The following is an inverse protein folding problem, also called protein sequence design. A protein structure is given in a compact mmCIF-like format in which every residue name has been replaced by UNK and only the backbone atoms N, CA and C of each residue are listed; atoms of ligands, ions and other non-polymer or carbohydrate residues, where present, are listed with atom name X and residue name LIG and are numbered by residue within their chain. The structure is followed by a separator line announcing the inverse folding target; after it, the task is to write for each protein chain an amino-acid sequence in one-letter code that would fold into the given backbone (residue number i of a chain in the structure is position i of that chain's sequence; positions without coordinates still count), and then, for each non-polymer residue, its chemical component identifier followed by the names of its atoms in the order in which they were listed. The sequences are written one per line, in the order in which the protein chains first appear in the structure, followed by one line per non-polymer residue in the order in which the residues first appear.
data_IF_037202548404
#
_entry.id   IF_037202548404
#
_cell.length_a   1.000
_cell.length_b   1.000
_cell.length_c   1.000
_cell.angle_alpha   90.00
_cell.angle_beta   90.00
_cell.angle_gamma   90.00
#
_symmetry.space_group_name_H-M   'P 1'
#
loop_
_entity.id
_entity.type
_entity.pdbx_description
1 polymer ?
#
# COMPACT_ATOMS: atom_id res chain seq x y z
N UNK A 1 -12.22 19.18 -4.25
CA UNK A 1 -10.76 18.71 -4.70
C UNK A 1 -10.00 17.31 -3.26
N UNK A 2 -9.73 16.64 -4.14
CA UNK A 2 -8.89 15.56 -3.43
C UNK A 2 -7.85 16.31 -2.96
N UNK A 3 -7.21 15.93 -1.53
CA UNK A 3 -6.32 16.58 -1.03
C UNK A 3 -5.11 15.43 -1.00
N UNK A 4 -3.97 15.72 -1.46
CA UNK A 4 -3.09 14.60 -1.50
C UNK A 4 -2.52 14.82 0.01
N UNK A 5 -2.27 14.09 1.00
CA UNK A 5 -1.73 13.44 2.19
C UNK A 5 -0.87 12.73 2.20
N UNK A 6 0.33 13.15 2.63
CA UNK A 6 1.60 12.49 2.89
C UNK A 6 1.24 11.57 3.78
N UNK A 7 0.65 11.73 4.57
CA UNK A 7 1.23 11.05 6.22
C UNK A 7 -0.32 9.53 5.88
N UNK A 8 -1.15 9.98 4.96
CA UNK A 8 -2.18 8.96 4.49
C UNK A 8 -1.36 7.82 3.40
N UNK A 9 -0.54 8.56 2.54
CA UNK A 9 0.21 7.65 1.93
C UNK A 9 1.51 6.76 2.05
N UNK A 10 1.84 7.64 3.22
CA UNK A 10 2.89 6.04 4.19
C UNK A 10 2.62 5.65 4.89
N UNK A 11 1.34 5.65 5.47
CA UNK A 11 0.22 5.03 6.26
C UNK A 11 -0.23 3.47 5.41
N UNK A 12 -0.65 3.78 4.26
CA UNK A 12 -1.29 3.20 3.10
C UNK A 12 0.15 2.61 3.15
N UNK A 13 1.21 3.10 2.56
CA UNK A 13 2.45 2.20 2.05
C UNK A 13 2.49 1.17 3.55
N UNK A 14 2.58 1.31 4.45
CA UNK A 14 3.17 0.62 5.39
C UNK A 14 2.23 -0.35 5.53
N UNK A 15 1.03 -0.25 5.84
CA UNK A 15 -0.54 -1.42 5.66
C UNK A 15 -0.21 -2.35 4.92
N UNK A 16 -0.42 -1.87 3.15
CA UNK A 16 -0.50 -3.17 2.74
C UNK A 16 1.13 -4.03 2.73
N UNK A 17 2.13 -2.91 3.06
CA UNK A 17 3.42 -3.52 2.97
C UNK A 17 3.40 -4.60 3.88
N UNK A 18 3.19 -4.35 4.85
CA UNK A 18 2.81 -5.45 6.79
C UNK A 18 2.12 -6.22 6.17
N UNK A 19 0.86 -6.04 5.68
CA UNK A 19 -0.06 -7.19 5.04
C UNK A 19 0.47 -8.39 4.03
N UNK A 20 1.20 -7.65 3.23
CA UNK A 20 2.11 -8.85 2.65
C UNK A 20 3.43 -9.19 3.10
N UNK A 21 3.58 -9.01 4.05
CA UNK A 21 5.10 -9.35 4.85
C UNK A 21 4.24 -10.87 5.43
N UNK A 22 2.83 -10.51 5.76
CA UNK A 22 2.36 -11.88 6.93
C UNK A 22 2.07 -12.85 5.66
N UNK A 23 1.23 -12.53 4.25
CA UNK A 23 1.35 -13.63 3.11
C UNK A 23 2.69 -13.81 2.30
N UNK A 24 3.89 -13.54 2.70
CA UNK A 24 4.90 -14.13 2.17
C UNK A 24 5.81 -15.20 3.48
N UNK A 25 5.48 -14.74 4.43
CA UNK A 25 5.96 -15.48 5.72
C UNK A 25 4.90 -16.38 6.31
N UNK A 26 3.45 -16.48 6.10
CA UNK A 26 2.55 -17.40 6.31
C UNK A 26 3.05 -19.31 6.36
N UNK A 27 3.63 -19.14 5.41
CA UNK A 27 4.06 -20.68 5.23
C UNK A 27 5.47 -21.02 5.87
N UNK A 28 6.37 -20.27 6.75
CA UNK A 28 7.08 -20.39 7.03
C UNK A 28 8.58 -20.35 6.41
N UNK A 29 8.41 -20.67 5.16
CA UNK A 29 9.28 -20.82 3.97
C UNK A 29 10.78 -19.60 4.00
N UNK A 30 10.31 -18.39 4.34
CA UNK A 30 11.55 -17.29 4.64
C UNK A 30 12.21 -17.87 5.62
N UNK A 31 13.73 -17.06 5.62
CA UNK A 31 14.49 -16.72 6.47
C UNK A 31 13.65 -15.75 7.97
N UNK A 32 14.47 -15.46 8.64
CA UNK A 32 14.27 -14.72 9.79
C UNK A 32 14.42 -13.17 8.92
N UNK A 33 15.77 -13.15 8.51
CA UNK A 33 16.40 -11.70 8.03
C UNK A 33 15.12 -11.09 7.30
N UNK A 34 14.56 -11.74 6.15
CA UNK A 34 13.70 -11.23 5.18
C UNK A 34 12.42 -10.48 5.88
N UNK A 35 11.86 -11.40 7.08
CA UNK A 35 11.34 -10.32 8.08
C UNK A 35 11.49 -9.56 8.65
N UNK A 36 12.87 -9.65 9.12
CA UNK A 36 13.19 -8.06 9.77
C UNK A 36 13.56 -6.97 8.73
N UNK A 37 14.00 -7.11 7.67
CA UNK A 37 14.01 -6.11 6.51
C UNK A 37 12.46 -5.34 6.13
N UNK A 38 11.15 -6.24 6.24
CA UNK A 38 10.42 -6.14 6.08
C UNK A 38 10.09 -5.21 7.24
N UNK A 39 9.98 -5.77 8.04
CA UNK A 39 9.47 -4.86 9.49
C UNK A 39 10.21 -3.74 9.12
N UNK A 40 11.31 -4.00 9.82
CA UNK A 40 11.62 -2.46 9.90
C UNK A 40 11.23 -1.22 8.95
N UNK A 41 11.66 -1.67 7.39
CA UNK A 41 11.25 -0.57 6.05
C UNK A 41 9.65 0.43 6.41
N UNK A 42 8.61 -1.15 6.49
CA UNK A 42 7.55 -0.38 6.92
C UNK A 42 7.05 0.12 8.48
N UNK A 43 7.70 -0.47 9.69
CA UNK A 43 8.19 0.21 10.48
C UNK A 43 8.54 1.92 10.25
N UNK A 44 9.79 2.04 9.87
CA UNK A 44 9.77 2.88 9.12
C UNK A 44 9.12 4.37 9.11
N UNK A 45 8.44 3.52 7.50
CA UNK A 45 7.45 4.20 6.99
C UNK A 45 6.08 4.51 7.76
N UNK A 46 5.47 3.75 8.78
CA UNK A 46 4.48 3.91 9.70
C UNK A 46 4.81 5.07 10.68
N UNK A 47 5.97 4.90 11.42
CA UNK A 47 7.06 6.05 11.77
C UNK A 47 6.58 7.20 11.02
N UNK A 48 6.94 7.63 10.39
CA UNK A 48 7.37 8.25 9.02
C UNK A 48 6.01 9.12 8.53
N UNK A 49 4.88 8.45 8.71
CA UNK A 49 3.20 8.62 8.31
C UNK A 49 2.89 9.27 9.68
N UNK A 50 3.28 8.88 11.20
CA UNK A 50 2.89 9.61 11.91
C UNK A 50 3.47 11.11 12.05
N UNK A 51 4.98 11.10 11.97
CA UNK A 51 5.50 12.50 11.91
C UNK A 51 4.98 13.48 11.23
N UNK A 52 4.54 12.97 9.62
CA UNK A 52 4.26 14.02 8.63
C UNK A 52 2.68 14.49 9.11
N UNK A 53 2.10 13.53 9.68
CA UNK A 53 0.76 14.07 10.58
C UNK A 53 0.90 15.08 11.16
N UNK A 54 1.74 15.20 12.32
CA UNK A 54 2.07 16.07 12.98
C UNK A 54 2.59 17.20 13.02
N UNK A 55 3.37 17.29 11.37
CA UNK A 55 4.03 18.33 10.77
C UNK A 55 3.12 19.12 9.82
N UNK A 56 1.65 17.89 9.69
CA UNK A 56 1.22 19.31 8.10
C UNK A 56 -0.73 19.13 9.44
N UNK A 57 -1.24 18.15 9.21
CA UNK A 57 -2.62 18.47 9.59
C UNK A 57 -2.88 17.16 10.46
N UNK A 58 -3.41 17.14 11.67
CA UNK A 58 -3.74 16.31 12.52
C UNK A 58 -5.03 15.67 12.69
N UNK A 59 -5.04 14.41 11.98
CA UNK A 59 -6.29 13.50 11.86
C UNK A 59 -5.95 12.43 12.72
N UNK A 60 -6.63 12.90 14.16
CA UNK A 60 -6.01 11.85 15.57
C UNK A 60 -6.32 10.47 15.07
N UNK A 61 -7.11 9.98 14.42
CA UNK A 61 -8.05 8.49 14.41
C UNK A 61 -6.78 7.83 13.58
N UNK A 62 -6.01 8.63 12.55
CA UNK A 62 -4.72 8.47 11.65
C UNK A 62 -3.79 8.53 12.64
N UNK A 63 -3.46 9.74 13.64
CA UNK A 63 -2.52 9.37 14.14
C UNK A 63 -2.15 8.33 14.87
N UNK A 64 -3.13 7.99 15.98
CA UNK A 64 -3.35 6.85 16.81
C UNK A 64 -2.82 5.75 16.10
N UNK A 65 -3.47 5.38 15.10
CA UNK A 65 -3.17 4.26 13.82
C UNK A 65 -1.95 4.01 13.36
N UNK A 66 -1.21 5.18 13.07
CA UNK A 66 0.06 5.29 12.53
C UNK A 66 1.06 4.69 13.80
N UNK A 67 0.82 5.36 15.08
CA UNK A 67 1.93 4.74 15.69
C UNK A 67 1.55 3.56 16.32
N UNK A 68 0.28 3.18 16.57
CA UNK A 68 -0.27 1.94 16.91
C UNK A 68 0.43 0.80 15.37
N UNK A 69 0.30 0.64 14.72
CA UNK A 69 0.87 0.08 13.29
C UNK A 69 2.42 0.24 13.76
N UNK A 70 2.96 1.15 13.62
CA UNK A 70 4.84 1.10 13.97
C UNK A 70 5.14 0.37 15.10
N UNK A 71 4.24 0.49 16.56
CA UNK A 71 4.72 -0.26 17.70
C UNK A 71 4.32 -1.25 17.17
N UNK A 72 3.46 -1.72 16.64
CA UNK A 72 2.61 -3.64 16.44
C UNK A 72 4.35 -4.04 16.00
N UNK A 73 4.82 -3.65 14.53
CA UNK A 73 5.71 -3.81 14.04
C UNK A 73 7.03 -4.01 14.35
N UNK A 74 7.27 -2.95 15.26
CA UNK A 74 8.58 -2.84 16.66
C UNK A 74 8.16 -4.01 17.30
N UNK A 75 7.09 -4.32 18.18
CA UNK A 75 6.78 -5.64 18.81
C UNK A 75 6.80 -7.11 17.97
N UNK A 76 6.67 -6.69 17.31
CA UNK A 76 6.56 -8.29 15.96
C UNK A 76 8.12 -8.64 15.73
N UNK A 77 9.08 -7.40 15.79
CA UNK A 77 10.36 -7.55 14.98
C UNK A 77 11.06 -9.10 15.43
N UNK A 78 10.77 -9.40 16.20
CA UNK A 78 11.85 -10.21 17.01
C UNK A 78 11.18 -11.78 16.63
N UNK A 79 9.47 -12.31 16.51
CA UNK A 79 8.89 -12.59 16.65
C UNK A 79 8.35 -14.01 15.65
N UNK A 80 8.38 -15.04 15.91
CA UNK A 80 8.52 -15.80 14.52
C UNK A 80 7.18 -16.70 14.32
N UNK A 81 5.93 -16.29 14.82
CA UNK A 81 5.12 -16.40 14.78
C UNK A 81 4.27 -15.21 13.52
N UNK A 82 3.75 -15.82 12.44
CA UNK A 82 3.63 -14.84 11.24
C UNK A 82 1.71 -14.32 11.47
N UNK A 83 1.36 -14.67 12.18
CA UNK A 83 0.02 -14.11 12.78
C UNK A 83 -0.17 -12.75 13.11
N UNK A 84 1.10 -12.84 14.22
CA UNK A 84 1.34 -11.24 14.61
C UNK A 84 1.28 -10.50 13.61
N UNK A 85 1.84 -10.60 12.73
CA UNK A 85 2.02 -9.66 12.00
C UNK A 85 1.10 -8.93 10.65
N UNK A 86 -0.16 -9.84 11.06
CA UNK A 86 -1.93 -8.99 10.76
C UNK A 86 -2.27 -8.47 11.71
N UNK A 87 -1.41 -8.38 12.74
CA UNK A 87 -2.13 -7.26 13.90
C UNK A 87 -1.72 -5.43 13.38
N UNK A 88 -0.49 -5.40 13.27
CA UNK A 88 0.09 -3.64 12.74
C UNK A 88 -0.98 -3.18 11.04
N UNK A 89 -1.24 -4.22 10.17
CA UNK A 89 -2.05 -3.73 9.44
C UNK A 89 -3.58 -3.81 9.43
N UNK A 90 -3.95 -4.53 10.49
CA UNK A 90 -5.35 -4.15 10.98
C UNK A 90 -5.47 -2.89 11.93
N UNK A 91 -4.34 -2.77 12.49
CA UNK A 91 -4.68 -1.00 13.06
C UNK A 91 -3.98 -0.17 12.13
N UNK A 92 -3.34 -0.46 10.79
CA UNK A 92 -2.92 0.76 10.00
C UNK A 92 -4.26 0.97 9.51
N UNK A 93 -5.34 0.04 8.46
CA UNK A 93 -6.21 0.17 7.87
C UNK A 93 -7.22 0.99 8.36
N UNK A 94 -7.65 0.52 9.94
CA UNK A 94 -8.36 1.97 10.18
C UNK A 94 -7.75 3.49 10.24
N UNK A 95 -6.46 3.57 10.39
CA UNK A 95 -6.28 4.61 10.07
C UNK A 95 -6.21 5.42 8.52
N UNK A 96 -6.11 4.54 7.44
CA UNK A 96 -6.24 4.48 6.03
C UNK A 96 -7.38 4.68 6.03
N UNK A 97 -8.55 4.44 6.49
CA UNK A 97 -9.58 4.65 6.36
C UNK A 97 -10.26 6.30 6.59
N UNK A 98 -9.56 6.36 7.75
CA UNK A 98 -10.00 7.84 8.72
C UNK A 98 -9.39 8.87 7.27
N UNK A 99 -8.14 8.84 7.16
CA UNK A 99 -7.27 10.02 6.57
C UNK A 99 -8.25 9.94 4.89
N UNK A 100 -8.41 8.57 4.49
CA UNK A 100 -9.31 8.52 3.38
C UNK A 100 -10.58 9.60 2.96
N UNK A 101 -11.35 9.00 4.88
CA UNK A 101 -12.67 10.68 4.60
C UNK A 101 -12.57 11.45 4.81
N UNK A 102 -11.40 12.01 5.48
CA UNK A 102 -10.86 13.26 5.70
C UNK A 102 -10.57 14.06 4.31
N UNK A 103 -9.79 13.39 3.58
CA UNK A 103 -9.10 13.44 2.22
C UNK A 103 -10.50 14.09 1.04
N UNK A 104 -11.48 13.32 1.51
CA UNK A 104 -13.08 13.17 0.59
C UNK A 104 -13.84 14.50 0.95
N UNK A 105 -13.64 15.22 2.30
CA UNK A 105 -14.68 15.84 2.49
C UNK A 105 -15.11 17.01 1.39
N UNK A 106 -16.29 17.56 1.14
CA UNK A 106 -17.00 18.21 -0.38
C UNK A 106 -16.74 17.70 -1.31
N UNK A 107 -16.22 16.06 -1.76
CA UNK A 107 -16.07 15.71 -3.01
C UNK A 107 -17.01 14.59 -2.78
N UNK A 108 -18.49 14.79 -3.81
CA UNK A 108 -19.64 13.65 -3.85
C UNK A 108 -18.95 12.24 -4.56
N UNK A 109 -17.77 11.86 -3.58
CA UNK A 109 -17.07 10.49 -4.16
C UNK A 109 -16.48 9.65 -3.09
N UNK A 110 -17.12 10.11 -1.87
CA UNK A 110 -16.26 8.72 -0.77
C UNK A 110 -16.44 7.59 -1.02
N UNK A 111 -17.18 6.95 -1.89
CA UNK A 111 -16.71 5.48 -2.13
C UNK A 111 -15.93 5.62 -3.39
N UNK A 112 -15.33 6.03 -3.89
CA UNK A 112 -14.47 5.75 -5.56
C UNK A 112 -13.21 6.10 -4.12
N UNK A 113 -13.10 7.60 -3.15
CA UNK A 113 -11.83 7.27 -2.61
C UNK A 113 -11.71 6.18 -1.66
N UNK A 114 -12.27 5.79 -1.14
CA UNK A 114 -12.46 4.49 -0.50
C UNK A 114 -11.79 3.35 -1.26
N UNK A 115 -12.69 3.23 -2.31
CA UNK A 115 -12.15 1.84 -3.03
C UNK A 115 -10.70 2.14 -3.41
N UNK A 116 -10.52 3.51 -4.01
CA UNK A 116 -8.84 3.92 -4.70
C UNK A 116 -7.86 3.74 -3.80
N UNK A 117 -7.90 4.31 -2.04
CA UNK A 117 -7.00 3.97 -1.41
C UNK A 117 -6.85 2.71 -0.53
N UNK A 118 -7.87 2.03 -0.55
CA UNK A 118 -8.09 0.49 -0.39
C UNK A 118 -7.17 -0.15 -1.17
N UNK A 119 -7.53 -0.34 -2.59
CA UNK A 119 -7.29 -0.92 -3.43
C UNK A 119 -5.66 -0.56 -3.88
N UNK A 120 -5.49 0.77 -3.82
CA UNK A 120 -3.96 0.82 -3.72
C UNK A 120 -3.04 0.77 -2.58
N UNK A 121 -3.72 0.14 -1.68
CA UNK A 121 -3.39 -0.06 -0.30
C UNK A 121 -2.54 -1.80 -0.39
N UNK A 122 -3.67 -2.54 -0.75
CA UNK A 122 -2.94 -3.96 -1.46
C UNK A 122 -2.10 -4.08 -2.55
N UNK A 123 -2.28 -3.29 -3.80
CA UNK A 123 -1.50 -2.65 -5.03
C UNK A 123 -0.22 -2.80 -4.46
N UNK A 124 0.13 -1.02 -3.80
CA UNK A 124 1.07 -1.01 -3.33
C UNK A 124 1.85 -1.87 -2.66
N UNK A 125 1.59 -2.46 -1.43
CA UNK A 125 1.65 -3.58 -0.57
C UNK A 125 2.21 -4.45 -1.55
N UNK A 126 1.98 -5.17 -2.55
CA UNK A 126 1.88 -6.62 -3.55
C UNK A 126 3.12 -6.03 -4.03
N UNK A 127 3.19 -4.65 -4.66
CA UNK A 127 4.41 -4.67 -5.97
C UNK A 127 5.82 -4.45 -4.77
N UNK A 128 5.59 -3.76 -3.72
CA UNK A 128 6.98 -3.80 -2.86
C UNK A 128 7.35 -5.00 -2.19
N UNK A 129 6.02 -5.79 -2.33
CA UNK A 129 6.58 -7.10 -0.98
C UNK A 129 7.56 -7.79 -2.42
N UNK A 130 6.78 -8.27 -3.74
CA UNK A 130 7.59 -8.42 -5.15
C UNK A 130 8.93 -8.14 -5.18
N UNK A 131 9.07 -6.74 -4.99
CA UNK A 131 10.39 -6.12 -5.65
C UNK A 131 11.25 -6.73 -4.43
N UNK A 132 11.15 -6.59 -3.41
CA UNK A 132 12.22 -6.91 -1.67
C UNK A 132 12.31 -8.21 -1.86
N UNK A 133 11.04 -9.20 -2.34
CA UNK A 133 11.38 -10.41 -1.80
C UNK A 133 12.07 -10.93 -3.78
N UNK A 134 11.84 -10.37 -4.30
CA UNK A 134 12.58 -10.40 -5.77
C UNK A 134 14.50 -10.51 -5.78
N UNK A 135 14.54 -9.05 -4.71
CA UNK A 135 16.29 -8.75 -4.32
C UNK A 135 16.61 -10.19 -2.92
N UNK A 136 15.79 -10.28 -2.54
CA UNK A 136 16.17 -11.64 -1.57
C UNK A 136 16.35 -12.81 -2.02
N UNK A 137 15.86 -13.27 -3.37
CA UNK A 137 16.10 -14.86 -3.78
C UNK A 137 17.74 -14.55 -4.47
N UNK A 138 18.00 -13.55 -4.76
CA UNK A 138 19.50 -12.93 -5.73
C UNK A 138 20.57 -13.31 -4.26
N UNK A 139 20.24 -12.85 -3.27
CA UNK A 139 21.24 -13.24 -1.49
C UNK A 139 20.93 -14.64 -1.02
N UNK A 140 19.75 -15.31 -0.92
CA UNK A 140 19.48 -16.66 -0.23
C UNK A 140 19.85 -17.95 -1.16
N UNK A 141 20.35 -18.77 -1.36
CA UNK A 141 20.32 -19.64 -2.39
C UNK A 141 18.94 -20.21 -1.89
N UNK A 142 18.45 -21.23 -2.85
CA UNK A 142 17.58 -22.42 -2.57
C UNK A 142 16.53 -22.22 -1.82
N UNK A 143 15.89 -21.00 -2.23
CA UNK A 143 14.47 -20.30 -1.44
C UNK A 143 13.61 -20.99 -2.80
N UNK A 144 12.46 -21.75 -2.10
CA UNK A 144 11.21 -22.31 -3.02
C UNK A 144 10.48 -21.56 -4.20
N UNK A 145 10.36 -21.78 -5.39
CA UNK A 145 9.17 -20.91 -6.00
C UNK A 145 8.08 -20.44 -5.81
N UNK A 146 7.74 -21.49 -4.73
CA UNK A 146 6.24 -21.65 -4.55
C UNK A 146 5.67 -19.77 -3.84
N UNK A 147 6.02 -19.29 -3.24
CA UNK A 147 5.97 -18.02 -2.44
C UNK A 147 6.02 -16.68 -3.19
N UNK A 148 7.14 -16.86 -4.22
CA UNK A 148 7.53 -16.27 -5.56
C UNK A 148 5.69 -15.99 -6.29
N UNK A 149 5.59 -17.59 -6.83
CA UNK A 149 4.91 -17.83 -7.55
C UNK A 149 3.28 -17.23 -6.70
N UNK A 150 3.00 -17.67 -5.94
CA UNK A 150 1.80 -17.10 -5.20
C UNK A 150 1.53 -15.46 -4.92
N UNK A 151 2.82 -14.61 -4.58
CA UNK A 151 2.55 -13.41 -5.11
C UNK A 151 2.19 -12.63 -5.92
N UNK A 152 3.06 -13.27 -7.04
CA UNK A 152 3.13 -12.97 -8.58
C UNK A 152 1.52 -13.03 -8.75
N UNK A 153 0.75 -13.99 -8.65
CA UNK A 153 -0.27 -14.99 -8.66
C UNK A 153 -1.33 -13.74 -7.87
N UNK A 154 -1.17 -12.95 -6.38
CA UNK A 154 -1.72 -12.10 -5.93
C UNK A 154 -1.81 -10.64 -6.40
N UNK A 155 -0.79 -10.49 -7.37
CA UNK A 155 -0.40 -9.44 -7.82
C UNK A 155 -1.18 -9.08 -9.21
N UNK A 156 -1.13 -9.84 -10.29
CA UNK A 156 -2.17 -10.38 -11.15
C UNK A 156 -3.66 -10.16 -10.99
N UNK A 157 -4.01 -10.44 -9.53
CA UNK A 157 -5.36 -10.60 -9.55
C UNK A 157 -5.91 -8.83 -8.84
N UNK A 158 -4.90 -8.29 -8.58
CA UNK A 158 -5.15 -6.87 -7.56
C UNK A 158 -5.27 -5.81 -8.84
N UNK A 159 -3.75 -6.06 -10.08
CA UNK A 159 -3.89 -4.94 -11.06
C UNK A 159 -5.09 -4.43 -11.39
N UNK A 160 -5.83 -5.68 -12.13
CA UNK A 160 -7.07 -5.33 -12.88
C UNK A 160 -8.30 -4.49 -11.86
N UNK A 161 -8.08 -4.81 -10.43
CA UNK A 161 -9.22 -4.00 -9.40
C UNK A 161 -8.56 -2.95 -9.62
N UNK A 162 -7.14 -2.51 -9.54
CA UNK A 162 -6.59 -1.15 -9.54
C UNK A 162 -6.90 -0.04 -10.71
N UNK A 163 -6.45 -0.78 -11.96
CA UNK A 163 -7.08 -0.69 -13.15
C UNK A 163 -8.79 0.26 -12.97
N UNK A 164 -9.81 -0.69 -12.69
CA UNK A 164 -10.72 -0.38 -12.55
C UNK A 164 -11.33 1.04 -11.85
N UNK A 165 -10.71 0.90 -10.83
CA UNK A 165 -10.68 1.76 -9.82
C UNK A 165 -10.18 2.98 -10.57
N UNK A 166 -9.46 3.18 -10.86
CA UNK A 166 -8.62 4.31 -11.29
C UNK A 166 -9.68 4.90 -13.12
N UNK A 167 -10.58 4.00 -13.31
CA UNK A 167 -11.39 4.48 -14.57
C UNK A 167 -12.65 5.26 -14.22
N UNK A 168 -13.01 5.09 -12.64
CA UNK A 168 -14.31 5.50 -11.63
C UNK A 168 -14.34 6.86 -11.74
N UNK A 169 -15.20 7.74 -12.29
CA UNK A 169 -15.29 9.20 -11.93
C UNK A 169 -14.60 10.04 -10.90
N UNK A 170 -14.28 10.80 -10.67
CA UNK A 170 -13.30 11.55 -11.34
C UNK A 170 -12.25 10.76 -11.96
N UNK A 171 -12.03 10.22 -12.77
CA UNK A 171 -10.82 9.65 -12.76
C UNK A 171 -9.63 9.45 -14.28
N UNK A 172 -9.31 8.50 -14.88
CA UNK A 172 -8.30 8.42 -16.38
C UNK A 172 -8.96 8.83 -17.53
N UNK A 173 -10.63 8.15 -17.13
CA UNK A 173 -11.58 9.11 -18.85
C UNK A 173 -11.63 10.23 -18.64
N UNK A 174 -11.83 10.86 -17.44
CA UNK A 174 -12.09 12.84 -17.43
C UNK A 174 -10.64 12.98 -18.50
N UNK A 175 -9.82 12.84 -18.23
CA UNK A 175 -8.15 13.02 -19.17
C UNK A 175 -8.77 12.96 -20.86
N UNK A 176 -9.05 11.48 -20.90
CA UNK A 176 -9.02 11.76 -22.54
C UNK A 176 -10.23 12.42 -22.62
N UNK A 177 -11.56 12.56 -22.03
CA UNK A 177 -12.51 13.27 -22.22
C UNK A 177 -12.29 14.65 -22.06
N UNK A 178 -11.24 15.42 -21.99
CA UNK A 178 -10.77 16.64 -21.64
C UNK A 178 -11.39 17.58 -20.59
N UNK A 179 -12.12 16.73 -20.06
CA UNK A 179 -12.48 17.42 -18.64
C UNK A 179 -11.36 17.25 -17.64
N UNK A 180 -10.57 17.09 -17.47
CA UNK A 180 -8.74 17.57 -16.35
C UNK A 180 -7.65 17.48 -17.38
N UNK A 181 -7.40 19.05 -17.51
CA UNK A 181 -5.98 18.96 -18.01
C UNK A 181 -5.41 17.96 -17.07
N UNK A 182 -4.30 17.43 -18.03
CA UNK A 182 -2.92 16.57 -17.38
C UNK A 182 -1.55 17.18 -17.31
N UNK A 183 -1.66 18.56 -17.81
CA UNK A 183 -0.85 19.10 -18.41
C UNK A 183 0.52 19.01 -18.98
N UNK A 184 0.34 17.80 -19.65
CA UNK A 184 1.38 17.42 -20.49
C UNK A 184 0.49 16.79 -22.15
N UNK A 185 -0.72 17.70 -22.20
CA UNK A 185 -1.05 17.33 -23.23
C UNK A 185 -1.75 16.10 -23.59
N UNK A 186 -2.02 15.69 -22.96
CA UNK A 186 -2.45 13.97 -22.92
C UNK A 186 -1.97 13.18 -23.04
N UNK A 187 -0.62 13.48 -22.71
CA UNK A 187 1.16 12.09 -22.28
C UNK A 187 0.49 11.17 -21.45
N UNK A 188 0.19 12.10 -19.95
CA UNK A 188 0.09 10.93 -18.80
C UNK A 188 -0.90 10.23 -19.36
N UNK A 189 -2.28 10.39 -19.09
CA UNK A 189 -2.74 9.31 -20.11
C UNK A 189 -2.58 8.06 -20.73
N UNK A 190 -2.12 8.54 -21.63
CA UNK A 190 -1.32 7.52 -23.02
C UNK A 190 -0.51 6.58 -22.17
N UNK A 191 0.45 7.09 -21.14
CA UNK A 191 1.12 6.12 -21.11
C UNK A 191 0.33 5.31 -19.54
N UNK A 192 -0.38 5.85 -19.05
CA UNK A 192 -1.04 4.91 -18.06
C UNK A 192 -1.82 4.07 -18.66
N UNK A 193 -2.19 4.00 -20.34
CA UNK A 193 -2.85 3.07 -20.75
C UNK A 193 -1.71 2.04 -21.60
N UNK A 194 -0.47 2.48 -21.56
CA UNK A 194 0.61 1.51 -21.88
C UNK A 194 0.68 0.86 -20.99
N UNK A 195 1.15 1.36 -19.67
CA UNK A 195 1.45 0.29 -18.53
C UNK A 195 0.24 -0.64 -18.39
N UNK A 196 -1.32 0.02 -18.18
CA UNK A 196 -2.45 -0.97 -18.27
C UNK A 196 -2.94 -2.27 -18.76
N UNK A 197 -1.88 -2.37 -19.79
CA UNK A 197 -2.38 -2.84 -21.47
C UNK A 197 -0.88 -3.70 -21.04
N UNK A 198 0.09 -3.13 -20.61
CA UNK A 198 1.19 -4.39 -20.91
C UNK A 198 1.35 -5.33 -19.48
N UNK A 199 0.84 -4.94 -18.55
CA UNK A 199 1.03 -5.43 -17.18
C UNK A 199 -0.24 -6.40 -16.91
#
# INVERSE_FOLDING_TARGET
MIRLDAATVLLQWATGGLFFLWFTTRKHEMGAGYGWLMRSTFLLLAGGAAAAGFATDVILVREVAAIGCALAALLTMKRKNPQWDLLAPAIGIVGVIAGAIDAADGAGGITVNLLRVLVGTLFLGAVSDAMLLGHWYLVQPGLPRSILSELVTALRWITPFEILVMLLPTGMFSVFAGSVDDGWGGMLGWFWIACAIST
#
